data_IF_696255385023
#
_entry.id   IF_696255385023
#
_cell.length_a   1.000
_cell.length_b   1.000
_cell.length_c   1.000
_cell.angle_alpha   90.00
_cell.angle_beta   90.00
_cell.angle_gamma   90.00
#
_symmetry.space_group_name_H-M   'P 1'
#
loop_
_entity.id
_entity.type
_entity.pdbx_description
1 polymer ?
#
# COMPACT_ATOMS: atom_id res chain seq x y z
N UNK A 1 -2.32 -30.10 11.76
CA UNK A 1 -2.96 -28.93 11.26
C UNK A 1 -3.64 -29.38 10.21
N UNK A 2 -4.83 -28.98 10.49
CA UNK A 2 -6.17 -28.56 9.37
C UNK A 2 -6.56 -26.99 9.90
N UNK A 3 -6.38 -26.25 8.72
CA UNK A 3 -7.25 -24.88 8.92
C UNK A 3 -7.52 -24.16 7.66
N UNK A 4 -8.79 -23.35 7.93
CA UNK A 4 -9.84 -23.24 7.22
C UNK A 4 -9.92 -21.68 6.94
N UNK A 5 -8.91 -20.75 6.21
CA UNK A 5 -8.77 -19.51 6.22
C UNK A 5 -9.84 -18.49 6.94
N UNK A 6 -9.18 -17.72 7.23
CA UNK A 6 -9.12 -16.52 8.54
C UNK A 6 -8.70 -17.08 9.91
N UNK A 7 -9.87 -16.97 10.88
CA UNK A 7 -10.06 -17.26 12.17
C UNK A 7 -10.14 -19.01 12.18
N UNK A 8 -9.26 -19.88 12.40
CA UNK A 8 -9.32 -21.40 12.25
C UNK A 8 -9.10 -21.84 13.50
N UNK A 9 -10.35 -22.92 13.50
CA UNK A 9 -10.37 -24.20 14.20
C UNK A 9 -9.27 -24.94 13.96
N UNK A 10 -8.29 -25.47 15.00
CA UNK A 10 -7.00 -26.09 14.28
C UNK A 10 -7.12 -26.94 15.21
N UNK A 11 -6.97 -28.35 14.86
CA UNK A 11 -6.41 -29.96 14.98
C UNK A 11 -4.86 -29.60 14.87
N UNK A 12 -4.52 -29.57 16.35
CA UNK A 12 -2.41 -30.39 16.41
C UNK A 12 -2.48 -31.68 17.06
N UNK A 13 -1.13 -32.00 16.24
CA UNK A 13 -0.55 -33.64 16.61
C UNK A 13 0.99 -33.22 16.70
N UNK A 14 1.28 -33.67 17.89
CA UNK A 14 2.84 -32.93 18.72
C UNK A 14 3.38 -34.74 19.29
N UNK A 15 4.32 -35.12 18.48
CA UNK A 15 5.11 -36.00 18.72
C UNK A 15 6.61 -35.80 19.64
N UNK A 16 6.24 -36.18 20.81
CA UNK A 16 7.89 -35.62 21.25
C UNK A 16 8.88 -36.97 21.13
N UNK A 17 10.12 -36.53 21.19
CA UNK A 17 11.42 -37.63 20.92
C UNK A 17 11.52 -39.18 21.45
N UNK A 18 10.50 -38.48 23.03
CA UNK A 18 10.23 -39.54 23.96
C UNK A 18 9.12 -39.41 24.90
N UNK A 19 8.65 -40.55 24.47
CA UNK A 19 6.59 -40.22 25.99
C UNK A 19 5.62 -40.29 24.36
N UNK A 20 4.54 -40.41 25.28
CA UNK A 20 3.03 -40.14 24.43
C UNK A 20 3.10 -38.79 23.65
N UNK A 21 2.84 -38.94 22.34
CA UNK A 21 2.27 -37.38 22.06
C UNK A 21 1.04 -36.90 22.10
N UNK A 22 0.70 -35.95 21.45
CA UNK A 22 -0.85 -35.45 22.27
C UNK A 22 -1.11 -34.73 21.01
N UNK A 23 -2.26 -34.98 21.09
CA UNK A 23 -3.36 -34.61 20.27
C UNK A 23 -4.33 -33.15 20.89
N UNK A 24 -4.26 -32.27 20.24
CA UNK A 24 -5.14 -31.27 20.47
C UNK A 24 -6.05 -29.92 20.00
N UNK A 25 -6.67 -29.33 20.11
CA UNK A 25 -7.63 -28.40 19.59
C UNK A 25 -7.14 -27.21 20.28
N UNK A 26 -6.75 -26.12 18.63
CA UNK A 26 -6.06 -25.27 18.92
C UNK A 26 -6.71 -23.85 18.25
N UNK A 27 -7.04 -22.81 18.51
CA UNK A 27 -7.65 -21.81 17.53
C UNK A 27 -6.53 -20.70 16.90
N UNK A 28 -6.36 -20.73 15.44
CA UNK A 28 -5.43 -19.66 14.78
C UNK A 28 -5.89 -18.30 14.93
N UNK A 29 -5.80 -17.28 15.00
CA UNK A 29 -5.72 -15.99 15.08
C UNK A 29 -5.69 -15.26 13.73
N UNK A 30 -5.12 -15.59 12.78
CA UNK A 30 -4.45 -15.16 11.31
C UNK A 30 -2.73 -15.35 11.44
N UNK A 31 -2.98 -14.93 13.03
CA UNK A 31 -1.27 -14.79 13.39
C UNK A 31 -0.30 -15.56 14.43
N UNK A 32 -1.12 -16.01 15.63
CA UNK A 32 -0.93 -17.07 16.44
C UNK A 32 -1.56 -17.77 16.75
N UNK A 33 -1.01 -18.70 16.71
CA UNK A 33 -1.99 -20.40 17.34
C UNK A 33 -1.92 -20.69 19.00
N UNK A 34 -2.81 -20.77 19.24
CA UNK A 34 -3.20 -20.74 20.69
C UNK A 34 -3.95 -21.73 20.75
N UNK A 35 -3.65 -22.52 21.90
CA UNK A 35 -3.87 -24.05 22.39
C UNK A 35 -5.16 -23.84 23.29
N UNK A 36 -6.13 -24.45 23.04
CA UNK A 36 -7.33 -24.79 24.09
C UNK A 36 -7.57 -26.07 24.72
N UNK A 37 -6.84 -26.40 26.00
CA UNK A 37 -7.02 -27.19 26.84
C UNK A 37 -8.07 -27.60 27.11
N UNK A 38 -9.09 -26.59 27.56
CA UNK A 38 -10.64 -26.96 27.90
C UNK A 38 -11.35 -27.59 26.72
N UNK A 39 -11.28 -26.83 25.71
CA UNK A 39 -11.55 -27.60 24.73
C UNK A 39 -11.29 -28.63 24.14
N UNK A 40 -10.00 -29.09 23.91
CA UNK A 40 -9.28 -30.18 24.08
C UNK A 40 -10.06 -31.36 25.15
N UNK A 41 -10.14 -31.09 25.82
CA UNK A 41 -10.62 -32.33 26.77
C UNK A 41 -11.89 -33.21 26.64
N UNK A 42 -12.93 -31.69 26.47
CA UNK A 42 -14.27 -31.84 26.05
C UNK A 42 -14.58 -32.58 24.73
N UNK A 43 -14.18 -32.12 23.47
CA UNK A 43 -13.80 -32.55 22.25
C UNK A 43 -13.49 -33.39 21.77
N UNK A 44 -12.28 -33.60 22.06
CA UNK A 44 -11.12 -34.73 21.84
C UNK A 44 -11.14 -36.13 22.57
N UNK A 45 -12.22 -37.41 22.20
CA UNK A 45 -12.01 -38.42 22.49
C UNK A 45 -10.82 -40.06 22.10
N UNK A 46 -10.11 -39.85 22.90
CA UNK A 46 -9.08 -40.57 22.68
C UNK A 46 -7.86 -39.96 21.90
N UNK A 47 -6.92 -40.28 20.87
CA UNK A 47 -6.01 -39.13 21.14
C UNK A 47 -4.51 -40.01 20.88
N UNK A 48 -4.15 -40.38 19.67
CA UNK A 48 -2.53 -41.34 19.39
C UNK A 48 -2.16 -40.71 18.45
N UNK A 49 -0.40 -40.43 18.54
CA UNK A 49 0.19 -40.08 17.46
C UNK A 49 0.93 -41.28 17.69
N UNK A 50 1.37 -41.30 16.07
CA UNK A 50 2.33 -42.64 15.92
C UNK A 50 3.53 -41.70 14.87
N UNK A 51 4.76 -41.84 15.09
CA UNK A 51 6.07 -41.39 14.02
C UNK A 51 6.47 -42.45 13.56
N UNK A 52 6.45 -43.34 12.07
CA UNK A 52 6.98 -44.55 12.00
C UNK A 52 7.60 -43.64 10.12
N UNK A 53 8.68 -44.09 9.88
CA UNK A 53 9.48 -43.54 8.59
C UNK A 53 8.91 -42.11 8.24
N UNK A 54 9.15 -41.50 8.96
CA UNK A 54 8.85 -40.34 8.87
C UNK A 54 7.43 -39.80 8.73
N UNK A 55 6.45 -40.60 8.65
CA UNK A 55 5.06 -40.37 8.73
C UNK A 55 4.38 -40.26 10.38
N UNK A 56 3.99 -39.03 10.64
CA UNK A 56 2.90 -38.33 11.32
C UNK A 56 1.80 -39.06 11.45
N UNK A 57 1.20 -40.46 12.04
CA UNK A 57 0.08 -40.37 11.55
C UNK A 57 -0.68 -39.76 13.24
N UNK A 58 -1.99 -39.09 12.71
CA UNK A 58 -2.67 -38.68 14.29
C UNK A 58 -3.44 -39.46 14.31
N UNK A 59 -4.48 -40.11 15.27
CA UNK A 59 -6.09 -40.71 15.01
C UNK A 59 -6.63 -40.02 16.50
N UNK A 60 -7.68 -39.42 16.46
CA UNK A 60 -8.44 -38.87 16.97
C UNK A 60 -9.88 -38.98 16.66
N UNK A 61 -10.90 -39.39 17.77
CA UNK A 61 -12.57 -38.63 17.32
C UNK A 61 -12.67 -37.32 17.91
N UNK A 62 -13.08 -36.34 17.01
CA UNK A 62 -13.67 -35.19 17.05
C UNK A 62 -15.01 -35.05 17.52
N UNK A 63 -15.55 -34.80 18.80
CA UNK A 63 -16.98 -34.61 19.24
C UNK A 63 -17.74 -33.40 19.39
N UNK A 64 -17.91 -32.93 18.02
CA UNK A 64 -18.29 -31.86 17.51
C UNK A 64 -19.47 -31.36 18.42
N UNK A 65 -20.88 -32.10 18.80
CA UNK A 65 -21.83 -32.54 19.50
C UNK A 65 -22.10 -32.20 20.37
N UNK A 66 -20.22 -31.98 21.22
CA UNK A 66 -19.87 -31.24 22.63
C UNK A 66 -19.59 -29.97 22.72
N UNK A 67 -19.92 -29.02 21.45
CA UNK A 67 -19.44 -28.05 21.08
C UNK A 67 -19.82 -26.89 22.58
N UNK A 68 -21.14 -26.89 22.90
CA UNK A 68 -21.83 -26.80 23.75
C UNK A 68 -21.61 -26.75 25.71
N UNK A 69 -20.65 -27.36 25.60
CA UNK A 69 -20.09 -27.58 26.98
C UNK A 69 -18.78 -27.28 26.96
N UNK A 70 -18.28 -27.05 26.20
CA UNK A 70 -16.87 -26.07 26.16
C UNK A 70 -17.38 -24.42 26.76
N UNK A 71 -16.34 -24.12 27.06
CA UNK A 71 -16.64 -22.66 27.82
C UNK A 71 -16.09 -21.39 27.23
N UNK A 72 -17.63 -20.49 27.34
CA UNK A 72 -18.41 -19.53 26.75
C UNK A 72 -17.11 -19.03 25.92
N UNK A 73 -16.25 -18.36 26.35
CA UNK A 73 -15.37 -17.67 25.82
C UNK A 73 -14.99 -18.31 24.60
N UNK A 74 -15.00 -19.86 24.56
CA UNK A 74 -13.64 -20.62 23.58
C UNK A 74 -14.78 -20.75 22.47
N UNK A 75 -16.22 -21.33 22.56
CA UNK A 75 -17.15 -21.39 22.15
C UNK A 75 -17.10 -21.22 20.53
N UNK A 76 -16.89 -19.52 20.38
CA UNK A 76 -16.79 -19.15 19.03
C UNK A 76 -15.42 -19.61 18.02
N UNK A 77 -14.51 -20.56 18.73
CA UNK A 77 -13.03 -20.59 18.35
C UNK A 77 -13.86 -21.80 17.46
N UNK A 78 -14.06 -22.57 17.84
CA UNK A 78 -15.01 -23.75 17.15
C UNK A 78 -16.05 -23.89 16.15
N UNK A 79 -15.18 -24.14 14.79
CA UNK A 79 -16.09 -23.82 13.91
C UNK A 79 -16.91 -25.35 13.80
N UNK A 80 -18.47 -24.90 12.96
CA UNK A 80 -19.35 -25.82 12.66
C UNK A 80 -19.00 -26.05 11.36
N UNK A 81 -18.16 -27.27 10.96
CA UNK A 81 -17.56 -27.70 10.06
C UNK A 81 -18.85 -28.47 8.94
N UNK A 82 -19.97 -28.38 9.18
CA UNK A 82 -21.49 -28.64 8.81
C UNK A 82 -21.93 -27.54 7.80
N UNK A 83 -21.47 -26.41 8.42
CA UNK A 83 -22.72 -25.40 7.96
C UNK A 83 -21.82 -24.75 6.24
N UNK A 84 -20.69 -25.11 6.20
CA UNK A 84 -20.38 -24.30 4.73
C UNK A 84 -19.00 -25.66 4.25
N UNK A 85 -18.96 -25.82 3.12
CA UNK A 85 -17.43 -26.35 2.08
C UNK A 85 -16.34 -25.58 2.60
N UNK A 86 -14.91 -26.49 3.03
CA UNK A 86 -14.07 -25.76 3.71
C UNK A 86 -12.79 -26.21 2.82
N UNK A 87 -11.66 -24.93 2.69
CA UNK A 87 -10.32 -25.70 2.23
C UNK A 87 -9.45 -26.64 3.43
N UNK A 88 -8.96 -27.45 3.26
CA UNK A 88 -7.61 -28.23 3.91
C UNK A 88 -6.79 -27.47 4.11
N UNK A 89 -6.29 -27.16 5.25
CA UNK A 89 -4.83 -26.37 5.85
C UNK A 89 -4.16 -26.90 6.59
N UNK A 90 -3.11 -28.02 5.63
CA UNK A 90 -1.76 -28.64 6.41
C UNK A 90 -0.72 -28.37 6.50
N UNK A 91 -0.21 -27.78 7.65
CA UNK A 91 1.23 -27.09 8.36
C UNK A 91 1.88 -27.96 9.03
N UNK A 92 2.79 -28.12 9.30
CA UNK A 92 3.84 -28.75 9.49
C UNK A 92 5.06 -28.41 10.14
N UNK A 93 5.85 -28.90 10.91
CA UNK A 93 7.12 -27.69 11.61
C UNK A 93 7.78 -28.64 12.64
N UNK A 94 8.35 -28.38 13.46
CA UNK A 94 9.31 -28.33 14.37
C UNK A 94 8.52 -28.25 15.86
N UNK A 95 8.71 -28.58 16.49
CA UNK A 95 8.17 -28.08 18.34
C UNK A 95 9.08 -28.39 19.47
N UNK A 96 9.62 -27.71 20.47
CA UNK A 96 10.32 -27.59 21.48
C UNK A 96 10.20 -29.62 21.93
N UNK A 97 11.03 -29.92 21.95
CA UNK A 97 11.35 -31.25 22.36
C UNK A 97 10.85 -31.53 24.12
N UNK A 98 10.73 -30.22 25.18
CA UNK A 98 10.59 -30.12 26.03
C UNK A 98 9.03 -29.75 26.75
N UNK A 99 9.04 -28.66 25.82
CA UNK A 99 7.79 -27.81 26.21
C UNK A 99 6.60 -28.23 25.37
N UNK A 100 6.77 -28.77 24.12
CA UNK A 100 5.83 -28.87 23.31
C UNK A 100 5.74 -28.04 22.18
N UNK A 101 5.88 -26.47 22.54
CA UNK A 101 5.23 -25.23 22.04
C UNK A 101 5.81 -25.33 20.89
N UNK A 102 4.96 -25.01 19.45
CA UNK A 102 5.31 -24.90 18.30
C UNK A 102 6.10 -24.37 17.51
N UNK A 103 6.90 -24.55 17.28
CA UNK A 103 7.68 -23.75 15.94
C UNK A 103 7.04 -22.75 14.75
N UNK A 104 7.25 -21.96 14.44
CA UNK A 104 6.52 -21.30 13.05
C UNK A 104 6.66 -21.93 11.75
N UNK A 105 6.13 -22.60 11.54
CA UNK A 105 5.85 -23.63 9.77
C UNK A 105 7.03 -22.50 8.94
N UNK A 106 7.57 -23.06 8.17
CA UNK A 106 8.32 -22.35 6.97
C UNK A 106 7.72 -21.25 6.39
N UNK A 107 8.29 -20.46 5.90
CA UNK A 107 8.03 -18.86 5.00
C UNK A 107 7.91 -18.96 3.95
N UNK A 108 9.02 -19.93 3.58
CA UNK A 108 9.41 -20.30 2.19
C UNK A 108 9.23 -21.21 1.57
N UNK A 109 8.92 -21.16 0.38
CA UNK A 109 8.16 -22.07 -0.47
C UNK A 109 8.98 -23.57 -0.61
N UNK A 110 9.03 -24.47 0.66
CA UNK A 110 9.41 -25.59 0.95
C UNK A 110 8.72 -26.69 1.38
N UNK A 111 9.08 -28.13 1.49
CA UNK A 111 8.27 -28.96 2.04
C UNK A 111 7.38 -28.50 3.43
N UNK A 112 8.16 -27.13 4.03
CA UNK A 112 7.71 -26.89 5.52
C UNK A 112 6.77 -25.93 5.36
N UNK A 113 6.52 -25.48 4.72
CA UNK A 113 5.40 -24.09 4.16
C UNK A 113 3.70 -24.77 4.08
N UNK A 114 3.12 -24.65 4.45
CA UNK A 114 1.32 -24.78 4.70
C UNK A 114 1.18 -25.22 2.73
N UNK A 115 0.43 -26.32 3.46
CA UNK A 115 -0.26 -26.61 1.88
C UNK A 115 -2.30 -26.48 2.41
N UNK A 116 -2.55 -26.05 1.04
CA UNK A 116 -3.83 -26.17 1.12
C UNK A 116 -4.75 -26.89 0.32
N UNK A 117 -5.44 -27.76 0.59
CA UNK A 117 -6.73 -28.03 -0.51
C UNK A 117 -6.89 -27.52 -1.89
N UNK A 118 -6.96 -28.29 -3.07
CA UNK A 118 -6.88 -27.21 -4.32
C UNK A 118 -8.69 -27.41 -4.52
N UNK A 119 -9.56 -27.38 -3.71
CA UNK A 119 -11.10 -27.86 -3.33
C UNK A 119 -11.53 -28.22 -2.21
N UNK A 120 -12.69 -26.95 -1.81
CA UNK A 120 -13.51 -27.47 -0.83
C UNK A 120 -13.95 -28.34 -0.73
N UNK A 121 -13.86 -29.21 0.59
CA UNK A 121 -14.30 -30.33 1.34
C UNK A 121 -15.59 -30.07 2.26
N UNK A 122 -16.53 -30.78 1.91
CA UNK A 122 -17.83 -30.87 2.99
C UNK A 122 -17.53 -31.87 3.79
N UNK A 123 -18.37 -31.24 5.25
CA UNK A 123 -17.76 -31.90 6.28
C UNK A 123 -19.16 -32.67 6.48
N UNK A 124 -19.82 -34.18 6.61
CA UNK A 124 -21.48 -34.32 6.98
C UNK A 124 -20.86 -35.53 7.94
N UNK A 125 -21.92 -35.83 9.17
CA UNK A 125 -22.09 -36.57 9.62
C UNK A 125 -22.99 -37.48 10.02
N UNK A 126 -22.23 -39.14 9.64
CA UNK A 126 -23.83 -40.50 9.44
C UNK A 126 -24.10 -40.27 8.23
N UNK A 127 -25.84 -41.05 8.16
CA UNK A 127 -26.45 -41.33 6.94
C UNK A 127 -26.74 -40.12 5.90
N UNK A 128 -26.64 -38.51 6.29
CA UNK A 128 -27.05 -37.43 5.68
C UNK A 128 -25.19 -37.68 4.37
N UNK A 129 -24.99 -38.10 4.88
CA UNK A 129 -23.60 -38.24 3.90
C UNK A 129 -23.58 -39.07 2.02
N UNK A 130 -24.28 -38.42 1.24
CA UNK A 130 -24.39 -38.25 -0.25
C UNK A 130 -22.71 -39.25 -0.48
N UNK A 131 -22.06 -38.66 -0.16
CA UNK A 131 -20.05 -39.11 -0.92
C UNK A 131 -20.02 -40.16 -0.03
N UNK A 132 -18.76 -40.72 -1.01
CA UNK A 132 -18.08 -42.34 -0.64
C UNK A 132 -17.35 -41.18 0.18
N UNK A 133 -17.16 -41.56 1.72
CA UNK A 133 -16.46 -40.04 2.62
C UNK A 133 -14.96 -40.52 3.12
N UNK A 134 -14.07 -40.44 1.93
CA UNK A 134 -12.88 -40.34 1.62
C UNK A 134 -12.54 -39.69 0.32
N UNK A 135 -12.18 -38.11 0.87
CA UNK A 135 -11.67 -37.58 -0.04
C UNK A 135 -9.91 -37.76 -0.14
N UNK A 136 -9.31 -38.18 -1.47
CA UNK A 136 -8.11 -38.23 -1.63
C UNK A 136 -7.60 -37.08 -2.43
N UNK A 137 -7.28 -36.29 -1.02
CA UNK A 137 -6.18 -34.58 -1.63
C UNK A 137 -5.04 -35.67 -2.30
N UNK A 138 -4.92 -35.51 -3.42
CA UNK A 138 -3.52 -36.13 -4.25
C UNK A 138 -2.59 -34.70 -4.15
N UNK A 139 -2.90 -33.61 -4.44
CA UNK A 139 -2.29 -32.32 -4.71
C UNK A 139 -2.92 -31.39 -3.41
N UNK A 140 -1.90 -30.55 -2.93
CA UNK A 140 -2.39 -29.59 -2.94
C UNK A 140 -1.32 -28.42 -2.85
N UNK A 141 -2.28 -27.17 -3.23
CA UNK A 141 -1.53 -25.76 -3.17
C UNK A 141 -0.75 -25.11 -2.18
N UNK A 142 0.30 -24.85 -2.10
CA UNK A 142 0.59 -23.75 -1.05
C UNK A 142 0.32 -22.55 -1.60
N UNK A 143 0.55 -21.70 -2.33
CA UNK A 143 -0.09 -20.27 -2.27
C UNK A 143 -0.55 -20.14 -3.73
N UNK A 144 -1.60 -19.59 -4.41
CA UNK A 144 -2.08 -18.91 -5.86
C UNK A 144 -0.69 -18.24 -6.15
N UNK A 145 0.37 -17.65 -5.97
CA UNK A 145 1.04 -16.82 -6.65
C UNK A 145 2.20 -17.47 -5.71
N UNK A 146 3.36 -18.07 -6.56
CA UNK A 146 4.35 -18.11 -5.82
C UNK A 146 5.15 -17.18 -5.41
N UNK A 147 6.24 -17.22 -3.89
CA UNK A 147 6.80 -16.80 -3.49
C UNK A 147 7.89 -15.64 -4.03
N UNK A 148 8.56 -16.64 -4.80
CA UNK A 148 9.67 -15.64 -6.16
C UNK A 148 8.64 -14.42 -6.64
N UNK A 149 7.68 -14.40 -7.64
CA UNK A 149 6.91 -13.61 -7.95
C UNK A 149 5.98 -12.72 -6.92
N UNK A 150 5.47 -13.42 -5.65
CA UNK A 150 5.07 -12.44 -4.66
C UNK A 150 5.70 -11.16 -4.12
N UNK A 151 7.36 -12.09 -4.06
CA UNK A 151 8.75 -11.07 -3.63
C UNK A 151 8.57 -10.11 -4.69
N UNK A 152 8.88 -10.50 -5.75
CA UNK A 152 9.22 -9.16 -7.17
C UNK A 152 8.28 -8.47 -6.97
N UNK A 153 6.80 -8.56 -7.02
CA UNK A 153 5.96 -7.91 -7.60
C UNK A 153 6.23 -6.76 -5.96
N UNK A 154 6.24 -6.84 -4.72
CA UNK A 154 6.11 -6.22 -3.58
C UNK A 154 7.31 -5.30 -3.78
N UNK A 155 8.59 -5.87 -4.36
CA UNK A 155 9.55 -4.76 -4.68
C UNK A 155 9.47 -3.70 -6.04
N UNK A 156 8.85 -4.24 -7.25
CA UNK A 156 8.28 -3.44 -8.10
C UNK A 156 7.30 -2.62 -7.53
N UNK A 157 6.56 -2.74 -6.96
CA UNK A 157 5.58 -2.20 -6.22
C UNK A 157 6.34 -0.82 -5.09
N UNK A 158 7.13 -0.79 -4.61
CA UNK A 158 7.83 -0.46 -3.78
C UNK A 158 8.70 0.35 -4.97
N UNK A 159 9.04 0.35 -5.81
CA UNK A 159 10.49 1.01 -6.70
C UNK A 159 9.70 1.90 -6.89
N UNK A 160 8.50 1.37 -8.16
CA UNK A 160 7.69 2.44 -9.00
C UNK A 160 6.84 3.34 -8.29
N UNK A 161 6.59 3.13 -6.79
CA UNK A 161 5.73 4.28 -6.35
C UNK A 161 6.77 5.19 -5.57
N UNK A 162 7.95 4.75 -5.21
CA UNK A 162 8.91 5.88 -5.01
C UNK A 162 9.57 6.66 -6.10
N UNK A 163 9.21 6.03 -7.70
CA UNK A 163 9.77 6.99 -8.85
C UNK A 163 8.83 7.81 -8.91
N UNK A 164 7.34 7.55 -8.83
CA UNK A 164 6.10 7.98 -8.99
C UNK A 164 5.85 9.14 -8.41
N UNK A 165 5.85 9.07 -6.63
CA UNK A 165 5.73 10.41 -6.00
C UNK A 165 6.92 10.85 -5.52
N UNK A 166 8.07 9.94 -5.77
CA UNK A 166 9.43 11.10 -4.88
C UNK A 166 10.11 11.41 -6.18
N UNK A 167 10.05 11.32 -7.05
CA UNK A 167 11.02 11.16 -8.54
C UNK A 167 10.00 12.59 -9.19
N UNK A 168 9.14 11.73 -9.81
CA UNK A 168 7.66 12.60 -10.70
C UNK A 168 7.34 13.58 -10.01
N UNK A 169 6.53 12.88 -8.92
CA UNK A 169 5.35 13.92 -8.57
C UNK A 169 6.31 15.16 -7.86
N UNK A 170 7.38 15.08 -6.78
CA UNK A 170 8.03 16.15 -6.35
C UNK A 170 8.86 17.46 -7.33
N UNK A 171 9.13 16.40 -8.40
CA UNK A 171 9.59 17.18 -9.20
C UNK A 171 8.53 18.62 -10.31
N UNK A 172 6.86 17.45 -10.77
CA UNK A 172 6.32 18.22 -10.81
C UNK A 172 5.59 19.10 -10.24
N UNK A 173 5.77 18.80 -8.94
CA UNK A 173 5.19 20.35 -7.58
C UNK A 173 6.41 21.77 -7.65
N UNK A 174 7.63 21.35 -8.10
CA UNK A 174 8.61 22.29 -7.84
C UNK A 174 8.72 23.07 -8.95
N UNK A 175 8.44 22.80 -10.38
CA UNK A 175 7.96 22.96 -11.62
C UNK A 175 6.67 23.80 -11.48
N UNK A 176 5.76 23.60 -11.19
CA UNK A 176 4.65 24.38 -11.15
C UNK A 176 4.59 25.07 -10.23
N UNK A 177 5.42 25.48 -9.39
CA UNK A 177 5.65 26.41 -8.06
C UNK A 177 6.30 27.33 -8.43
N UNK A 178 7.86 27.25 -9.11
CA UNK A 178 9.09 27.85 -8.67
C UNK A 178 9.05 28.09 -10.26
N UNK A 179 8.87 27.29 -11.50
CA UNK A 179 9.43 27.57 -12.85
C UNK A 179 8.50 28.16 -13.98
N UNK A 180 7.49 28.69 -13.19
CA UNK A 180 6.35 29.54 -14.11
C UNK A 180 7.19 31.06 -14.77
N UNK A 181 8.28 31.78 -14.11
CA UNK A 181 8.90 32.52 -14.80
C UNK A 181 9.91 32.39 -15.56
N UNK A 182 10.15 31.03 -15.25
CA UNK A 182 12.26 30.83 -16.21
C UNK A 182 11.77 31.00 -17.92
N UNK A 183 10.24 29.86 -18.57
CA UNK A 183 10.26 30.25 -19.86
C UNK A 183 9.35 31.06 -20.46
N UNK A 184 9.33 32.44 -20.34
CA UNK A 184 7.55 32.92 -20.93
C UNK A 184 7.74 33.55 -22.17
N UNK A 185 8.23 32.76 -23.31
CA UNK A 185 8.59 32.91 -24.55
C UNK A 185 8.41 32.11 -25.42
N UNK A 186 8.84 30.51 -24.20
CA UNK A 186 8.56 29.23 -24.95
C UNK A 186 7.25 28.43 -24.49
N UNK A 187 6.72 27.73 -25.78
CA UNK A 187 5.57 27.36 -25.38
C UNK A 187 5.98 25.40 -25.82
N UNK A 188 5.74 25.03 -25.00
CA UNK A 188 6.11 23.24 -25.45
C UNK A 188 4.33 22.77 -25.56
N UNK A 189 4.29 21.65 -26.66
CA UNK A 189 3.31 21.44 -27.42
C UNK A 189 1.98 22.42 -27.22
N UNK A 190 2.26 23.91 -27.30
CA UNK A 190 1.05 24.85 -27.40
C UNK A 190 0.89 25.05 -26.54
N UNK A 191 1.52 25.03 -25.31
CA UNK A 191 1.05 25.24 -23.99
C UNK A 191 2.27 26.18 -23.35
N UNK A 192 1.94 26.34 -22.01
CA UNK A 192 3.27 27.05 -21.15
C UNK A 192 4.04 25.76 -20.23
N UNK A 193 5.79 25.73 -20.69
CA UNK A 193 6.40 25.25 -20.39
C UNK A 193 6.25 24.08 -19.59
N UNK A 194 6.25 25.14 -17.76
CA UNK A 194 6.27 24.62 -16.31
C UNK A 194 4.53 24.02 -16.73
N UNK A 195 3.50 24.25 -17.62
CA UNK A 195 2.07 23.61 -17.35
C UNK A 195 2.79 22.24 -17.96
N UNK A 196 3.17 22.22 -19.20
CA UNK A 196 3.33 21.25 -19.69
C UNK A 196 3.93 19.72 -19.13
N UNK A 197 5.22 20.07 -18.38
CA UNK A 197 6.23 19.46 -17.52
C UNK A 197 5.30 19.12 -16.62
N UNK A 198 4.58 19.96 -15.63
CA UNK A 198 3.82 19.31 -14.86
C UNK A 198 2.88 18.30 -15.03
N UNK A 199 1.71 18.51 -16.23
CA UNK A 199 1.29 17.85 -15.94
C UNK A 199 1.27 16.13 -17.13
N UNK A 200 2.23 16.62 -17.56
CA UNK A 200 3.41 15.40 -18.07
C UNK A 200 3.44 14.39 -17.11
N UNK A 201 4.48 14.63 -16.04
CA UNK A 201 5.13 14.04 -15.36
C UNK A 201 3.84 13.38 -14.10
N UNK A 202 3.04 14.18 -13.54
CA UNK A 202 1.73 13.89 -12.86
C UNK A 202 1.46 12.82 -13.74
N UNK A 203 0.85 12.78 -15.13
CA UNK A 203 0.35 11.58 -15.73
C UNK A 203 1.31 10.23 -15.64
N UNK A 204 2.26 10.51 -16.51
CA UNK A 204 2.87 9.44 -15.76
C UNK A 204 3.21 8.94 -14.84
N UNK A 205 3.43 9.78 -13.56
CA UNK A 205 3.37 9.59 -12.05
C UNK A 205 2.17 8.64 -11.85
N UNK A 206 1.06 8.87 -12.43
CA UNK A 206 -0.18 7.89 -12.42
C UNK A 206 -0.92 7.20 -12.70
N UNK A 207 -0.30 6.98 -14.11
CA UNK A 207 -0.50 5.25 -14.64
C UNK A 207 0.37 4.42 -14.47
N UNK A 208 2.16 4.69 -13.43
CA UNK A 208 2.71 3.95 -12.44
C UNK A 208 1.78 3.03 -11.18
N UNK A 209 1.31 4.50 -10.66
CA UNK A 209 0.72 4.69 -9.92
C UNK A 209 -0.41 3.58 -9.35
N UNK A 210 -1.26 3.40 -10.73
CA UNK A 210 -2.26 2.98 -11.13
C UNK A 210 -1.86 1.29 -11.14
N UNK A 211 -0.85 1.08 -11.83
CA UNK A 211 -0.43 -0.11 -12.14
C UNK A 211 0.18 -0.91 -11.02
N UNK A 212 1.12 -0.34 -10.17
CA UNK A 212 1.92 -0.80 -8.95
C UNK A 212 0.62 -1.27 -7.87
N UNK A 213 -0.65 -0.56 -7.57
CA UNK A 213 -1.36 -1.06 -6.86
C UNK A 213 -2.19 -1.98 -7.67
N UNK A 214 -2.72 -2.13 -8.46
CA UNK A 214 -3.32 -3.16 -9.36
C UNK A 214 -2.61 -4.61 -9.37
N UNK A 215 -1.55 -4.41 -9.32
CA UNK A 215 -0.05 -5.58 -9.28
C UNK A 215 -0.13 -6.62 -7.62
N UNK A 216 -0.26 -4.99 -6.84
CA UNK A 216 -0.36 -5.26 -5.79
C UNK A 216 -1.46 -5.78 -5.01
N UNK A 217 -2.25 -6.00 -5.17
CA UNK A 217 -3.56 -6.09 -4.91
C UNK A 217 -3.71 -7.87 -5.97
N UNK A 218 -3.74 -8.00 -7.03
CA UNK A 218 -3.47 -9.20 -7.90
C UNK A 218 -2.65 -10.32 -6.81
N UNK A 219 -1.35 -9.68 -6.54
CA UNK A 219 -0.63 -10.63 -5.67
C UNK A 219 -1.34 -10.86 -4.43
N UNK A 220 -1.54 -9.96 -3.83
CA UNK A 220 -2.56 -10.14 -2.42
C UNK A 220 -3.95 -10.85 -3.09
N UNK A 221 -4.24 -11.48 -3.77
CA UNK A 221 -5.58 -12.19 -3.93
C UNK A 221 -6.77 -11.32 -4.11
N UNK A 222 -6.69 -9.92 -3.76
CA UNK A 222 -7.57 -9.10 -3.75
C UNK A 222 -8.11 -9.22 -2.16
N UNK A 223 -7.71 -9.71 -1.23
CA UNK A 223 -8.00 -9.80 0.46
C UNK A 223 -7.02 -8.83 1.10
N UNK A 224 -7.91 -8.28 1.93
CA UNK A 224 -7.44 -6.99 2.57
C UNK A 224 -7.11 -7.36 4.11
N UNK A 225 -5.67 -7.03 4.25
CA UNK A 225 -5.06 -7.69 5.69
C UNK A 225 -6.13 -6.85 6.99
N UNK A 226 -6.43 -7.69 8.03
CA UNK A 226 -7.41 -7.31 9.15
C UNK A 226 -6.36 -8.09 10.18
N UNK A 227 -6.48 -6.93 11.13
CA UNK A 227 -5.79 -7.61 12.44
C UNK A 227 -6.77 -8.33 13.11
N UNK A 228 -7.03 -9.42 14.14
CA UNK A 228 -8.55 -10.14 14.35
C UNK A 228 -7.96 -10.07 15.55
N UNK A 229 -7.34 -10.33 16.88
CA UNK A 229 -7.25 -10.81 18.29
C UNK A 229 -5.85 -10.03 18.62
N UNK A 230 -4.93 -10.27 18.03
CA UNK A 230 -3.66 -9.87 18.65
C UNK A 230 -2.63 -8.36 18.13
N UNK A 231 -2.54 -7.61 17.80
CA UNK A 231 -2.23 -6.56 16.41
C UNK A 231 -0.73 -6.05 17.30
N UNK A 232 0.40 -6.38 16.47
CA UNK A 232 1.66 -5.87 16.70
C UNK A 232 2.14 -4.65 16.27
N UNK A 233 2.91 -3.97 16.63
CA UNK A 233 3.16 -2.45 15.85
C UNK A 233 3.10 -2.51 14.25
N UNK A 234 3.55 -3.89 13.84
CA UNK A 234 4.02 -4.45 12.65
C UNK A 234 2.61 -4.34 12.11
N UNK A 235 1.87 -5.06 12.42
CA UNK A 235 0.50 -4.87 11.77
C UNK A 235 -0.27 -3.67 11.63
N UNK A 236 0.08 -3.51 12.70
CA UNK A 236 -0.48 -1.79 12.60
C UNK A 236 0.12 -1.08 11.43
N UNK A 237 1.18 -1.12 11.31
CA UNK A 237 1.89 -0.61 10.34
C UNK A 237 1.50 -1.27 8.96
N UNK A 238 1.26 -2.20 8.55
CA UNK A 238 0.56 -2.69 7.47
C UNK A 238 -0.73 -2.40 7.52
N UNK A 239 -1.83 -2.34 8.04
CA UNK A 239 -2.51 -1.80 8.12
C UNK A 239 -3.01 -0.02 7.53
N UNK A 240 -2.16 0.38 8.48
CA UNK A 240 -2.33 2.25 8.47
C UNK A 240 -1.31 2.65 6.63
N UNK A 241 -0.44 1.10 6.30
CA UNK A 241 0.00 1.45 5.13
C UNK A 241 -0.81 1.36 3.54
N UNK A 242 -1.55 0.37 4.27
CA UNK A 242 -2.67 0.02 3.00
C UNK A 242 -3.75 1.59 2.86
N UNK A 243 -4.34 1.21 4.30
CA UNK A 243 -5.32 2.72 4.14
C UNK A 243 -4.45 4.20 3.41
N UNK A 244 -3.51 4.28 4.24
CA UNK A 244 -2.61 5.86 3.55
C UNK A 244 -2.39 5.78 2.16
N UNK A 245 -2.40 4.60 1.51
CA UNK A 245 -1.99 4.35 0.59
C UNK A 245 -3.12 4.74 -0.70
N UNK A 246 -4.25 4.08 -0.30
CA UNK A 246 -4.99 4.07 -0.72
C UNK A 246 -5.89 5.63 -0.85
N UNK A 247 -5.81 6.11 0.11
CA UNK A 247 -5.97 7.61 0.55
C UNK A 247 -5.28 8.58 -0.48
N UNK A 248 -3.94 8.39 -0.46
CA UNK A 248 -3.58 9.00 -1.57
C UNK A 248 -3.28 8.60 -3.13
N UNK A 249 -4.01 7.18 -3.48
CA UNK A 249 -3.95 7.14 -4.64
C UNK A 249 -5.36 7.63 -5.31
N UNK A 250 -6.31 7.33 -4.45
CA UNK A 250 -7.85 8.14 -4.65
C UNK A 250 -7.90 9.76 -5.11
N UNK A 251 -6.66 10.10 -3.98
CA UNK A 251 -6.66 11.80 -4.21
C UNK A 251 -6.03 11.71 -5.15
N UNK A 252 -4.90 10.88 -5.91
CA UNK A 252 -4.13 11.57 -7.10
C UNK A 252 -5.33 11.37 -8.55
N UNK A 253 -5.44 10.02 -8.45
CA UNK A 253 -6.69 9.96 -9.31
C UNK A 253 -7.65 11.21 -9.52
N UNK A 254 -8.06 11.63 -8.15
CA UNK A 254 -9.11 12.63 -8.49
C UNK A 254 -8.52 14.11 -9.31
N UNK A 255 -7.17 14.18 -8.92
CA UNK A 255 -6.52 15.30 -9.73
C UNK A 255 -6.31 15.89 -10.90
N UNK A 256 -6.42 14.67 -11.69
CA UNK A 256 -6.41 15.18 -13.25
C UNK A 256 -8.15 15.76 -13.55
N UNK A 257 -9.55 14.89 -12.51
CA UNK A 257 -10.67 15.81 -13.03
C UNK A 257 -10.92 16.90 -12.33
N UNK A 258 -10.07 17.34 -11.04
CA UNK A 258 -10.19 18.36 -10.45
C UNK A 258 -9.75 19.69 -11.58
N UNK A 259 -8.58 19.29 -12.18
CA UNK A 259 -7.71 19.86 -13.37
C UNK A 259 -8.94 20.03 -14.87
N UNK A 260 -9.74 19.20 -15.00
CA UNK A 260 -10.59 19.57 -15.99
C UNK A 260 -11.78 20.52 -15.52
N UNK A 261 -11.79 20.57 -14.40
CA UNK A 261 -13.00 22.05 -14.23
C UNK A 261 -12.36 23.24 -13.84
N UNK A 262 -10.94 22.82 -14.15
CA UNK A 262 -10.08 23.91 -14.15
C UNK A 262 -11.14 25.68 -14.58
N UNK A 263 -11.34 27.05 -14.05
CA UNK A 263 -11.81 27.73 -14.57
C UNK A 263 -10.93 28.38 -16.10
N UNK A 264 -11.58 29.60 -16.54
CA UNK A 264 -10.61 30.14 -17.19
C UNK A 264 -9.56 31.14 -16.57
N UNK A 265 -8.36 32.07 -17.01
CA UNK A 265 -7.75 32.81 -16.27
C UNK A 265 -8.01 33.85 -15.90
N UNK A 266 -9.29 34.73 -16.63
CA UNK A 266 -9.99 35.34 -16.06
C UNK A 266 -11.35 35.29 -14.88
N UNK A 267 -11.39 34.30 -14.45
CA UNK A 267 -12.66 33.91 -13.77
C UNK A 267 -12.09 34.30 -12.46
N UNK A 268 -13.63 34.86 -11.84
CA UNK A 268 -13.20 35.07 -10.08
C UNK A 268 -13.34 34.08 -9.17
N UNK A 269 -13.60 33.08 -9.55
CA UNK A 269 -12.85 31.38 -9.11
C UNK A 269 -11.90 30.71 -8.54
N UNK A 270 -11.40 31.44 -9.89
CA UNK A 270 -10.17 30.74 -10.59
C UNK A 270 -9.00 30.02 -9.03
N UNK A 271 -9.08 31.41 -7.69
CA UNK A 271 -8.52 31.32 -6.62
C UNK A 271 -9.10 30.07 -5.97
N UNK A 272 -10.21 30.02 -5.93
CA UNK A 272 -10.83 28.31 -5.34
C UNK A 272 -10.36 27.31 -5.67
N UNK A 273 -10.46 27.42 -7.14
CA UNK A 273 -9.80 26.05 -7.96
C UNK A 273 -8.27 25.88 -7.65
N UNK A 274 -7.20 26.85 -7.46
CA UNK A 274 -6.32 26.68 -7.13
C UNK A 274 -6.06 26.34 -5.60
N UNK A 275 -6.68 27.08 -4.71
CA UNK A 275 -6.17 26.27 -3.24
C UNK A 275 -6.87 24.87 -3.69
N UNK A 276 -7.78 24.86 -3.38
CA UNK A 276 -8.15 23.03 -3.45
C UNK A 276 -7.33 22.17 -4.22
N UNK A 277 -6.82 22.53 -5.45
CA UNK A 277 -6.03 21.53 -6.18
C UNK A 277 -5.11 21.47 -5.91
N UNK A 278 -4.42 22.38 -4.97
CA UNK A 278 -3.17 22.60 -4.13
C UNK A 278 -3.00 22.00 -2.88
N UNK A 279 -4.11 22.06 -1.84
CA UNK A 279 -4.46 21.12 -0.94
C UNK A 279 -4.66 20.06 -1.03
N UNK A 280 -5.76 19.51 -2.52
CA UNK A 280 -5.78 17.84 -2.10
C UNK A 280 -4.60 17.19 -2.94
N UNK A 281 -3.39 17.76 -3.57
CA UNK A 281 -2.10 17.46 -3.90
C UNK A 281 -1.23 17.36 -3.30
N UNK A 282 -1.35 18.45 -2.52
CA UNK A 282 0.05 17.98 -1.22
C UNK A 282 -0.77 16.78 -0.17
N UNK A 283 -2.36 16.86 0.28
CA UNK A 283 -2.80 15.96 1.09
C UNK A 283 -2.15 14.64 0.40
N UNK A 284 -2.43 14.44 -0.75
CA UNK A 284 -1.83 13.19 -1.45
C UNK A 284 -0.27 13.27 -1.15
N UNK A 285 0.18 13.86 -1.69
CA UNK A 285 1.51 13.75 -1.66
C UNK A 285 1.85 13.35 0.01
N UNK A 286 1.37 13.67 0.87
CA UNK A 286 1.62 13.79 2.31
C UNK A 286 1.27 12.33 2.83
N UNK A 287 0.11 12.32 2.49
CA UNK A 287 -0.47 10.53 2.71
C UNK A 287 0.47 9.67 2.30
N UNK A 288 1.25 9.44 0.64
CA UNK A 288 1.65 8.56 -0.12
C UNK A 288 3.51 8.82 0.65
N UNK A 289 3.87 9.79 1.06
CA UNK A 289 5.14 9.63 1.99
C UNK A 289 5.17 8.82 3.27
N UNK A 290 3.83 9.25 3.85
CA UNK A 290 3.68 8.41 4.88
C UNK A 290 3.65 6.87 5.07
N UNK A 291 2.98 6.57 3.88
CA UNK A 291 2.61 5.05 3.05
C UNK A 291 3.69 4.53 3.08
N UNK A 292 4.89 5.19 2.41
CA UNK A 292 6.23 4.75 2.11
C UNK A 292 7.28 4.70 3.53
N UNK A 293 6.81 5.51 4.23
CA UNK A 293 7.37 5.30 5.42
C UNK A 293 6.95 3.80 6.38
N UNK A 294 5.67 3.84 6.44
CA UNK A 294 4.92 2.43 7.23
C UNK A 294 5.38 1.53 6.63
N UNK A 295 5.98 1.34 5.12
CA UNK A 295 6.56 -0.09 5.00
C UNK A 295 7.03 -0.33 5.02
N UNK A 296 8.45 0.06 5.92
CA UNK A 296 9.79 -0.29 6.35
C UNK A 296 9.87 -1.68 7.26
N UNK A 297 8.62 -1.36 8.27
CA UNK A 297 8.78 -2.49 9.37
C UNK A 297 8.18 -3.79 8.24
N UNK A 298 7.28 -3.56 7.56
CA UNK A 298 6.99 -5.12 6.98
C UNK A 298 7.74 -6.09 6.52
N UNK A 299 7.15 -7.17 6.64
CA UNK A 299 8.09 -8.56 6.58
C UNK A 299 8.09 -8.61 4.98
N UNK A 300 7.64 -8.28 3.74
CA UNK A 300 7.76 -9.04 2.63
C UNK A 300 8.62 -8.59 2.23
N UNK A 301 9.64 -7.44 2.15
CA UNK A 301 10.54 -6.75 1.68
C UNK A 301 11.96 -6.56 3.21
N UNK A 302 11.22 -6.92 4.15
CA UNK A 302 12.48 -7.37 5.21
C UNK A 302 13.54 -6.00 5.30
N UNK A 303 13.01 -4.95 4.55
CA UNK A 303 14.05 -4.01 4.75
C UNK A 303 14.50 -3.35 6.38
N UNK A 304 14.08 -3.24 7.41
CA UNK A 304 14.32 -2.67 8.25
C UNK A 304 15.14 -3.95 8.83
N UNK A 305 14.42 -5.27 8.86
CA UNK A 305 14.51 -6.50 9.25
C UNK A 305 16.37 -6.82 9.07
N UNK A 306 16.57 -7.04 7.60
CA UNK A 306 18.11 -7.06 7.18
C UNK A 306 18.91 -5.64 7.66
N UNK A 307 18.51 -4.48 6.98
CA UNK A 307 19.38 -3.36 6.95
C UNK A 307 19.26 -2.35 8.49
N UNK A 308 18.60 -2.77 9.45
CA UNK A 308 17.82 -2.28 10.61
C UNK A 308 17.96 -0.86 10.13
N UNK A 309 17.97 0.37 11.20
CA UNK A 309 17.37 1.78 10.93
C UNK A 309 17.93 2.02 9.57
N UNK A 310 18.77 2.04 9.17
CA UNK A 310 19.68 2.70 7.72
C UNK A 310 18.27 3.19 6.73
N UNK A 311 16.90 2.30 5.95
CA UNK A 311 16.35 2.59 5.49
C UNK A 311 15.16 3.69 6.33
N UNK A 312 14.95 4.03 7.65
CA UNK A 312 14.00 5.23 7.74
C UNK A 312 14.80 6.60 7.58
N UNK A 313 16.04 6.39 8.11
CA UNK A 313 17.14 7.63 7.56
C UNK A 313 17.08 8.15 6.51
N UNK A 314 17.22 6.89 5.35
CA UNK A 314 16.69 7.67 3.98
C UNK A 314 15.94 7.81 3.78
N UNK A 315 14.44 7.80 4.25
CA UNK A 315 13.24 8.12 3.54
C UNK A 315 13.22 9.26 4.93
N UNK A 316 13.77 9.77 5.92
CA UNK A 316 13.02 10.96 6.15
C UNK A 316 14.39 11.65 5.74
N UNK A 317 15.18 11.20 5.29
CA UNK A 317 16.50 12.59 5.01
C UNK A 317 15.94 12.94 3.24
N UNK A 318 15.53 12.00 2.85
CA UNK A 318 14.32 12.96 1.19
C UNK A 318 13.02 13.35 1.82
N UNK A 319 12.68 13.24 2.90
CA UNK A 319 11.40 13.65 3.08
C UNK A 319 11.93 15.75 3.38
N UNK A 320 12.65 15.46 4.20
CA UNK A 320 13.78 17.15 4.49
C UNK A 320 14.20 17.25 3.63
N UNK A 321 15.04 17.15 2.82
CA UNK A 321 15.58 17.65 1.33
C UNK A 321 14.36 18.06 0.72
N UNK A 322 13.18 17.48 0.27
CA UNK A 322 12.26 17.92 -0.66
C UNK A 322 11.86 19.00 0.35
N UNK A 323 11.62 19.21 1.64
CA UNK A 323 11.08 20.30 2.22
C UNK A 323 12.27 21.51 1.99
N UNK A 324 13.31 20.80 2.30
CA UNK A 324 14.57 21.79 2.25
C UNK A 324 14.46 23.06 0.79
N UNK A 325 14.27 22.15 0.04
CA UNK A 325 14.25 22.32 -1.51
C UNK A 325 12.91 23.13 -1.59
N UNK A 326 11.86 23.00 -0.90
CA UNK A 326 10.77 23.97 -1.38
C UNK A 326 11.32 25.37 -0.31
N UNK A 327 11.79 25.78 1.11
CA UNK A 327 12.24 26.75 1.60
C UNK A 327 13.04 27.80 1.14
N UNK A 328 14.05 26.91 -0.13
CA UNK A 328 15.50 27.62 -0.56
C UNK A 328 14.86 28.16 -1.44
N UNK A 329 13.82 27.54 -2.69
CA UNK A 329 13.53 28.01 -3.56
C UNK A 329 12.54 29.12 -3.58
N UNK A 330 11.49 29.23 -2.11
CA UNK A 330 10.69 30.34 -1.93
C UNK A 330 11.65 30.97 -1.61
N UNK A 331 12.49 30.92 -0.68
CA UNK A 331 13.24 32.74 -0.71
C UNK A 331 14.35 32.80 -1.77
N UNK A 332 14.57 31.97 -2.82
CA UNK A 332 14.79 32.98 -4.10
C UNK A 332 13.79 32.82 -4.71
N UNK A 333 12.94 32.62 -4.79
CA UNK A 333 11.59 33.17 -5.61
C UNK A 333 11.30 34.95 -5.06
N UNK A 334 11.13 34.74 -3.43
CA UNK A 334 10.29 35.97 -2.84
C UNK A 334 11.71 37.04 -2.81
N UNK A 335 13.06 37.09 -2.98
CA UNK A 335 13.92 37.40 -3.18
C UNK A 335 14.40 38.43 -4.21
N UNK A 336 14.29 37.48 -5.27
CA UNK A 336 14.25 37.56 -6.52
C UNK A 336 12.72 38.89 -7.36
N UNK A 337 11.68 38.65 -6.28
CA UNK A 337 10.10 39.28 -6.68
C UNK A 337 11.14 40.40 -6.12
N UNK A 338 11.33 41.16 -4.91
CA UNK A 338 11.59 42.15 -4.50
C UNK A 338 12.87 43.29 -5.02
N UNK A 339 13.69 42.42 -5.66
CA UNK A 339 14.65 42.82 -6.50
C UNK A 339 14.20 43.38 -7.56
N UNK A 340 13.54 42.63 -8.39
CA UNK A 340 12.51 43.27 -9.24
C UNK A 340 11.91 44.31 -9.00
N UNK A 341 10.98 44.41 -7.98
CA UNK A 341 9.71 45.91 -7.73
C UNK A 341 10.75 46.72 -7.30
N UNK A 342 12.49 46.14 -6.76
CA UNK A 342 13.11 47.73 -6.60
C UNK A 342 13.61 48.44 -7.64
N UNK A 343 14.15 47.40 -8.89
CA UNK A 343 14.87 47.78 -10.30
C UNK A 343 13.52 48.63 -10.99
N UNK A 344 12.43 48.19 -11.06
CA UNK A 344 11.25 48.81 -11.44
C UNK A 344 10.60 50.27 -10.93
N UNK A 345 10.90 49.99 -9.52
CA UNK A 345 10.32 51.68 -9.21
C UNK A 345 11.47 52.14 -9.25
N UNK A 346 12.88 52.34 -9.75
CA UNK A 346 14.33 52.97 -10.27
C UNK A 346 13.89 53.31 -11.33
N UNK A 347 12.84 52.56 -12.26
CA UNK A 347 12.55 52.76 -14.07
C UNK A 347 11.09 53.69 -13.54
N UNK A 348 11.05 55.01 -14.22
CA UNK A 348 9.72 55.61 -14.39
C UNK A 348 8.44 54.35 -14.92
N UNK A 349 7.17 54.08 -14.65
CA UNK A 349 6.21 53.38 -15.18
C UNK A 349 5.36 53.23 -16.68
N UNK A 350 6.34 52.56 -17.62
CA UNK A 350 5.70 52.53 -18.54
C UNK A 350 5.12 50.42 -18.35
N UNK A 351 4.26 50.19 -17.99
CA UNK A 351 3.33 49.06 -18.09
C UNK A 351 4.01 47.71 -18.57
N UNK A 352 4.48 46.89 -17.26
CA UNK A 352 4.73 45.72 -17.24
C UNK A 352 4.59 45.21 -15.89
N UNK A 353 3.00 45.00 -15.66
CA UNK A 353 2.72 44.56 -14.12
C UNK A 353 2.82 42.49 -14.17
N UNK A 354 4.03 42.17 -13.86
CA UNK A 354 4.48 40.97 -13.88
C UNK A 354 3.93 40.39 -12.10
N UNK A 355 2.64 39.76 -11.97
CA UNK A 355 2.17 39.93 -11.26
C UNK A 355 2.85 39.12 -10.46
N UNK A 356 3.39 39.32 -8.65
CA UNK A 356 3.69 38.52 -7.71
C UNK A 356 3.67 37.64 -7.28
N UNK A 357 3.41 36.38 -6.38
CA UNK A 357 3.13 35.48 -5.46
C UNK A 357 2.87 33.97 -5.97
N UNK A 358 3.58 33.07 -6.00
CA UNK A 358 3.56 31.59 -6.48
C UNK A 358 2.53 30.80 -5.69
N UNK A 359 1.97 31.96 -4.59
CA UNK A 359 0.24 31.03 -3.95
C UNK A 359 -0.46 32.53 -4.02
N UNK A 360 -1.90 32.69 -4.78
CA UNK A 360 -2.55 33.81 -5.43
C UNK A 360 -3.11 33.86 -3.72
N UNK A 361 -2.94 35.00 -3.56
CA UNK A 361 -3.31 36.12 -2.24
C UNK A 361 -4.13 37.06 -3.09
N UNK A 362 -5.08 37.50 -3.06
CA UNK A 362 -6.30 37.81 -3.69
C UNK A 362 -5.34 39.59 -3.80
N UNK A 363 -5.35 40.30 -4.56
CA UNK A 363 -5.85 41.66 -4.78
C UNK A 363 -6.95 41.72 -4.96
N UNK A 364 -7.88 42.37 -3.70
CA UNK A 364 -9.07 42.97 -4.16
C UNK A 364 -8.44 44.17 -4.96
N UNK A 365 -9.16 44.22 -6.28
CA UNK A 365 -10.18 45.09 -7.45
C UNK A 365 -9.59 45.41 -9.21
N UNK A 366 -11.07 44.78 -9.50
CA UNK A 366 -11.45 45.52 -10.71
C UNK A 366 -10.67 44.73 -12.07
N UNK A 367 -11.49 44.98 -12.84
CA UNK A 367 -11.20 43.94 -14.50
C UNK A 367 -9.89 45.07 -15.05
N UNK A 368 -8.80 43.98 -15.56
CA UNK A 368 -7.82 44.76 -16.73
C UNK A 368 -8.59 44.37 -17.79
N UNK A 369 -8.51 45.11 -18.80
CA UNK A 369 -9.03 45.41 -20.35
C UNK A 369 -7.65 44.13 -21.20
N UNK A 370 -8.11 43.65 -22.27
CA UNK A 370 -7.28 43.32 -22.78
C UNK A 370 -6.57 44.17 -23.77
N UNK A 371 -5.03 43.73 -23.92
CA UNK A 371 -4.10 44.61 -24.66
C UNK A 371 -3.94 44.55 -25.89
N UNK A 372 -4.58 45.05 -27.27
CA UNK A 372 -4.65 44.77 -28.81
C UNK A 372 -3.04 44.62 -29.27
N UNK A 373 -3.54 43.69 -30.14
CA UNK A 373 -2.41 42.92 -30.99
C UNK A 373 -1.87 44.31 -31.63
N UNK A 374 -0.05 43.76 -31.72
CA UNK A 374 0.56 44.80 -32.34
C UNK A 374 0.61 44.55 -34.35
N UNK A 375 0.90 45.96 -34.95
CA UNK A 375 1.23 45.60 -36.62
C UNK A 375 2.26 45.13 -37.13
N UNK A 376 2.27 44.74 -38.16
CA UNK A 376 3.17 43.96 -38.96
C UNK A 376 4.47 45.02 -39.47
N UNK A 377 5.58 44.16 -39.00
CA UNK A 377 7.08 44.84 -38.79
C UNK A 377 7.37 44.90 -40.32
N UNK A 378 7.43 46.75 -41.09
CA UNK A 378 8.35 47.11 -42.36
C UNK A 378 10.01 46.65 -41.94
N UNK A 379 10.29 46.04 -43.17
CA UNK A 379 11.47 45.93 -43.67
C UNK A 379 11.90 47.38 -43.65
N UNK A 380 13.34 47.73 -43.48
CA UNK A 380 14.81 48.62 -43.83
C UNK A 380 15.52 48.43 -44.97
N UNK A 381 14.86 49.15 -46.08
CA UNK A 381 15.82 49.71 -47.09
C UNK A 381 17.11 49.97 -46.94
N UNK A 382 17.92 49.53 -47.18
CA UNK A 382 19.64 50.04 -47.34
C UNK A 382 19.87 50.65 -48.43
N UNK A 383 20.28 52.07 -48.80
CA UNK A 383 20.96 52.58 -50.13
C UNK A 383 22.31 53.70 -49.67
N UNK A 384 23.01 53.32 -49.78
CA UNK A 384 24.35 53.50 -49.67
C UNK A 384 24.69 55.16 -50.46
N UNK A 385 25.43 55.32 -49.34
CA UNK A 385 26.12 56.28 -49.92
C UNK A 385 27.49 56.59 -50.80
N UNK A 386 27.38 56.85 -52.19
CA UNK A 386 29.01 57.32 -52.94
C UNK A 386 28.25 57.79 -54.13
#
# INVERSE_FOLDING_TARGET
MCCLEDDDTVVECVQPLKGSGKVQVSFNDETFNNVLPQASSVLLEGGSTVLEDGLLTCNMKFMLDKVPLVANESQFMIHDLESQPYYLLFARGNADPWTLEKDIHSVNDNPQFPWMSQEMVSFCRGDNCTSNGIYMLNDGMQSRVERYWRYRVAVLHGVALIVAWWVLGSSAILIARYFKPLFPRKKLLGTAVWFQLHRDLFLISLILQILAVIFIFWQAGWVWYQCSYQCTPKDFSKKMHAITGIIATVLAVLQPFLALLRPSPNSEHRYIFNWAHWLVGMTAWSFASATMVLSLPMGKTGLNAVYGYAPNWVMGGYILFFIGCNIVMEMLATSNDVRMEKNVSEIKPHRFIVGPSGMALSHLNGPTVESPLAPPTSLKEHSSRS
#
